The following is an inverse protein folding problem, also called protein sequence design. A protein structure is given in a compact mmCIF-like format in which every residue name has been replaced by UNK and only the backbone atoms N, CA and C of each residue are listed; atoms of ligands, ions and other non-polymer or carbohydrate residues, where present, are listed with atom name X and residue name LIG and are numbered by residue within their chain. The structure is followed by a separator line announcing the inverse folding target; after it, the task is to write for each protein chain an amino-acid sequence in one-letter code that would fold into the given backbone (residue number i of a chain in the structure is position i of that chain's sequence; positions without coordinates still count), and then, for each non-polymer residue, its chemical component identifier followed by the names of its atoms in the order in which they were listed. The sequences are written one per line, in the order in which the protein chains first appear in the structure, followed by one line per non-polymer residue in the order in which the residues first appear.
data_IF_516102585062
#
_entry.id   IF_516102585062
#
_cell.length_a   1.000
_cell.length_b   1.000
_cell.length_c   1.000
_cell.angle_alpha   90.00
_cell.angle_beta   90.00
_cell.angle_gamma   90.00
#
_symmetry.space_group_name_H-M   'P 1'
#
loop_
_entity.id
_entity.type
_entity.pdbx_description
1 polymer ?
#
# COMPACT_ATOMS: atom_id res chain seq x y z
N UNK A 1 -1.31 15.36 -17.28
CA UNK A 1 -0.49 16.04 -16.36
C UNK A 1 0.26 14.84 -14.86
N UNK A 2 -1.21 14.50 -14.33
CA UNK A 2 -0.60 13.15 -13.41
C UNK A 2 -0.04 11.93 -13.78
N UNK A 3 -0.66 11.66 -15.05
CA UNK A 3 -0.37 10.38 -15.77
C UNK A 3 1.50 10.49 -16.34
N UNK A 4 1.91 11.69 -16.76
CA UNK A 4 2.79 12.09 -17.44
C UNK A 4 4.12 12.10 -15.53
N UNK A 5 3.70 12.64 -14.64
CA UNK A 5 4.46 12.94 -13.60
C UNK A 5 4.81 11.28 -12.86
N UNK A 6 4.02 10.23 -13.04
CA UNK A 6 4.22 8.91 -12.43
C UNK A 6 5.24 7.75 -13.70
N UNK A 7 5.36 9.14 -15.36
CA UNK A 7 5.82 7.87 -16.35
C UNK A 7 7.06 8.95 -15.58
N UNK A 8 7.46 9.84 -15.62
CA UNK A 8 9.00 10.73 -15.00
C UNK A 8 9.74 10.21 -14.08
N UNK A 9 9.09 9.42 -12.90
CA UNK A 9 9.40 9.27 -11.55
C UNK A 9 10.81 8.70 -11.84
N UNK A 10 11.40 7.97 -12.69
CA UNK A 10 12.47 7.41 -12.63
C UNK A 10 13.33 8.31 -13.07
N UNK A 11 13.34 9.59 -13.81
CA UNK A 11 14.35 10.88 -13.89
C UNK A 11 14.19 11.79 -12.26
N UNK A 12 13.78 11.61 -11.45
CA UNK A 12 13.64 12.27 -9.94
C UNK A 12 14.86 11.48 -9.43
N UNK A 13 14.59 10.45 -9.32
CA UNK A 13 14.62 9.28 -8.19
C UNK A 13 16.83 9.30 -8.82
N UNK A 14 17.24 9.53 -10.22
CA UNK A 14 18.40 9.45 -10.81
C UNK A 14 19.40 10.55 -10.26
N UNK A 15 18.51 11.68 -9.45
CA UNK A 15 19.48 12.83 -9.12
C UNK A 15 20.09 12.55 -7.64
N UNK A 16 21.80 12.78 -8.08
CA UNK A 16 22.94 12.49 -7.17
C UNK A 16 22.67 12.55 -5.45
N UNK A 17 21.40 13.46 -4.44
CA UNK A 17 21.43 13.99 -3.72
C UNK A 17 20.76 13.12 -2.73
N UNK A 18 20.20 11.72 -3.61
CA UNK A 18 19.51 10.80 -3.01
C UNK A 18 19.83 9.51 -1.92
N UNK A 19 21.67 9.14 -2.17
CA UNK A 19 22.04 8.97 -1.50
C UNK A 19 23.06 9.48 -0.68
N UNK A 20 22.14 9.39 1.09
CA UNK A 20 22.91 9.20 2.07
C UNK A 20 22.33 8.30 2.75
N UNK A 21 23.18 7.10 3.48
CA UNK A 21 22.56 5.91 3.83
C UNK A 21 21.63 6.11 5.31
N UNK A 22 21.44 5.14 5.50
CA UNK A 22 20.66 4.86 7.09
C UNK A 22 20.55 6.05 8.10
N UNK A 23 19.14 6.89 7.98
CA UNK A 23 18.99 7.91 8.80
C UNK A 23 17.55 7.41 8.68
N UNK A 24 17.13 6.94 10.17
CA UNK A 24 15.99 7.03 10.41
C UNK A 24 15.57 8.00 10.96
N UNK A 25 14.38 8.52 9.99
CA UNK A 25 13.27 9.89 9.79
C UNK A 25 12.82 9.97 8.11
N UNK A 26 11.64 9.32 8.29
CA UNK A 26 10.54 9.38 7.46
C UNK A 26 11.12 9.51 5.88
N UNK A 27 11.10 8.05 5.27
CA UNK A 27 11.86 8.30 4.32
C UNK A 27 11.46 8.95 3.10
N UNK A 28 11.72 9.60 2.52
CA UNK A 28 11.00 11.08 1.86
C UNK A 28 10.46 10.17 0.61
N UNK A 29 9.07 10.11 0.80
CA UNK A 29 8.58 8.92 0.07
C UNK A 29 8.37 9.64 -1.55
N UNK A 30 8.59 8.79 -2.49
CA UNK A 30 8.74 9.64 -3.63
C UNK A 30 7.36 9.95 -3.55
N UNK A 31 7.12 10.87 -4.96
CA UNK A 31 6.01 11.57 -5.39
C UNK A 31 5.25 10.25 -5.93
N UNK A 32 5.29 9.37 -7.04
CA UNK A 32 4.73 8.29 -7.07
C UNK A 32 4.47 7.64 -5.87
N UNK A 33 5.52 6.88 -4.87
CA UNK A 33 5.07 6.50 -3.51
C UNK A 33 3.64 7.36 -2.83
N UNK A 34 3.45 7.94 -2.77
CA UNK A 34 2.28 9.18 -2.32
C UNK A 34 1.37 8.68 -3.35
N UNK A 35 1.20 8.84 -4.26
CA UNK A 35 0.51 8.78 -5.31
C UNK A 35 -0.14 6.64 -5.53
N UNK A 36 0.53 6.26 -5.22
CA UNK A 36 0.45 4.78 -5.20
C UNK A 36 -0.40 4.92 -3.82
N UNK A 37 -0.25 5.05 -2.54
CA UNK A 37 -0.36 5.16 -1.19
C UNK A 37 -2.32 5.55 -1.55
N UNK A 38 -2.34 6.64 -2.01
CA UNK A 38 -3.56 7.09 -2.61
C UNK A 38 -4.37 6.64 -3.32
N UNK A 39 -3.52 5.65 -4.47
CA UNK A 39 -4.86 5.15 -5.21
C UNK A 39 -5.07 3.37 -4.33
N UNK A 40 -4.27 2.67 -3.40
CA UNK A 40 -4.03 1.85 -2.60
C UNK A 40 -5.94 2.17 -1.41
N UNK A 41 -5.66 3.38 -0.86
CA UNK A 41 -6.87 3.72 -0.37
C UNK A 41 -8.28 3.74 -1.01
N UNK A 42 -8.14 4.88 -2.38
CA UNK A 42 -9.19 4.53 -2.97
C UNK A 42 -9.79 3.21 -3.30
N UNK A 43 -9.00 2.72 -3.89
CA UNK A 43 -9.49 1.09 -4.11
C UNK A 43 -10.21 0.17 -2.92
N UNK A 44 -9.64 0.63 -2.09
CA UNK A 44 -9.70 0.12 -0.66
C UNK A 44 -11.37 0.90 -0.37
N UNK A 45 -11.94 2.30 -1.10
CA UNK A 45 -13.24 2.84 -0.22
C UNK A 45 -12.80 3.55 1.27
N UNK A 46 -11.22 3.60 1.55
CA UNK A 46 -11.22 4.59 2.68
C UNK A 46 -10.70 5.98 2.57
N UNK A 47 -12.05 6.59 2.17
CA UNK A 47 -12.09 7.91 1.65
C UNK A 47 -11.58 8.87 3.49
N UNK A 48 -11.57 8.21 4.15
CA UNK A 48 -11.07 9.19 5.82
C UNK A 48 -9.25 8.76 5.20
N UNK A 49 -8.90 8.06 5.31
CA UNK A 49 -7.55 7.64 4.99
C UNK A 49 -7.04 8.32 3.52
N UNK A 50 -7.77 8.99 2.82
CA UNK A 50 -7.52 9.47 1.88
C UNK A 50 -7.42 11.03 2.10
N UNK A 51 -8.22 11.34 2.96
CA UNK A 51 -8.50 12.77 3.51
C UNK A 51 -7.02 12.84 4.70
N UNK A 52 -6.90 12.14 5.38
CA UNK A 52 -5.49 12.17 6.36
C UNK A 52 -4.53 12.41 5.40
N UNK A 53 -4.42 11.45 4.89
CA UNK A 53 -2.78 11.75 3.90
C UNK A 53 -2.97 13.13 3.62
N UNK A 54 -3.56 13.89 2.51
CA UNK A 54 -3.70 14.86 2.25
C UNK A 54 -3.61 16.05 2.86
N UNK A 55 -4.46 15.90 3.76
CA UNK A 55 -4.15 16.82 5.17
C UNK A 55 -2.95 17.00 5.84
N UNK A 56 -1.97 15.48 5.95
CA UNK A 56 -1.21 15.53 6.14
C UNK A 56 0.07 16.05 5.71
N UNK A 57 -0.25 15.98 4.21
CA UNK A 57 0.49 16.35 3.07
C UNK A 57 0.63 17.96 3.06
N UNK A 58 -0.25 18.54 3.25
CA UNK A 58 -0.45 19.80 2.75
C UNK A 58 -0.71 20.84 3.89
N UNK A 59 -0.49 20.37 5.27
CA UNK A 59 -0.21 21.10 6.45
C UNK A 59 -1.90 21.55 6.73
N UNK A 60 -2.77 21.00 6.49
CA UNK A 60 -3.90 21.69 6.10
C UNK A 60 -5.10 20.47 6.98
N UNK A 61 -6.62 21.08 7.46
CA UNK A 61 -7.91 20.41 7.98
C UNK A 61 -8.78 20.54 6.89
N UNK A 62 -9.07 19.54 6.37
CA UNK A 62 -10.14 19.54 5.18
C UNK A 62 -11.16 18.12 5.29
N UNK A 63 -12.16 18.83 5.31
CA UNK A 63 -13.48 17.76 5.07
C UNK A 63 -13.56 17.17 3.77
N UNK A 64 -14.08 15.96 3.58
CA UNK A 64 -13.54 15.43 2.14
C UNK A 64 -15.32 14.79 1.91
N UNK A 65 -16.44 15.49 1.20
CA UNK A 65 -17.39 14.95 1.01
C UNK A 65 -17.24 13.21 0.07
N UNK A 66 -17.93 12.17 0.51
CA UNK A 66 -18.13 11.22 -0.51
C UNK A 66 -18.20 11.59 -2.07
N UNK A 67 -19.44 12.44 -2.18
CA UNK A 67 -19.56 12.63 -3.77
C UNK A 67 -18.70 13.81 -3.96
N UNK A 68 -17.89 14.19 -3.80
CA UNK A 68 -16.74 15.24 -4.46
C UNK A 68 -15.95 14.79 -4.45
N UNK A 69 -15.84 13.18 -3.70
CA UNK A 69 -14.43 12.45 -4.47
C UNK A 69 -14.78 11.53 -5.42
N UNK A 70 -15.70 11.62 -6.03
CA UNK A 70 -16.19 10.36 -6.95
C UNK A 70 -15.09 10.19 -8.50
N UNK A 71 -15.21 11.31 -9.05
CA UNK A 71 -14.61 11.79 -10.16
C UNK A 71 -12.76 11.44 -10.05
N UNK A 72 -12.39 12.01 -8.77
CA UNK A 72 -10.89 11.48 -8.25
C UNK A 72 -10.80 9.80 -7.89
N UNK A 73 -10.91 9.39 -7.55
CA UNK A 73 -11.56 7.83 -7.06
C UNK A 73 -11.61 7.20 -8.53
N UNK A 74 -12.40 7.70 -9.28
CA UNK A 74 -12.17 6.87 -11.13
C UNK A 74 -10.75 7.02 -11.64
N UNK A 75 -10.28 8.12 -11.88
CA UNK A 75 -9.04 9.10 -12.35
C UNK A 75 -8.05 8.38 -11.39
N UNK A 76 -7.97 7.84 -10.12
CA UNK A 76 -7.19 7.15 -9.54
C UNK A 76 -7.12 5.36 -9.89
N UNK A 77 -8.03 4.82 -9.99
CA UNK A 77 -8.50 3.32 -9.51
C UNK A 77 -8.19 2.82 -11.22
N UNK A 78 -8.86 3.74 -12.40
CA UNK A 78 -9.31 3.33 -13.94
C UNK A 78 -8.49 4.03 -14.64
N UNK A 79 -7.96 5.35 -14.36
CA UNK A 79 -6.92 6.02 -15.06
C UNK A 79 -5.20 5.91 -14.97
N UNK A 80 -5.12 6.13 -13.64
CA UNK A 80 -3.66 6.39 -13.23
C UNK A 80 -2.79 5.12 -12.74
N UNK A 81 -3.37 4.55 -11.80
CA UNK A 81 -3.27 3.13 -11.40
C UNK A 81 -4.24 2.35 -11.17
N UNK A 82 -4.47 1.78 -12.44
CA UNK A 82 -5.59 0.51 -12.75
C UNK A 82 -5.29 -0.69 -11.23
N UNK A 83 -6.35 -1.27 -10.65
CA UNK A 83 -5.92 -2.12 -9.80
C UNK A 83 -5.13 -3.52 -10.16
N UNK A 84 -4.86 -3.91 -11.53
CA UNK A 84 -3.43 -4.77 -11.90
C UNK A 84 -2.81 -4.37 -11.71
N UNK A 85 -2.04 -2.63 -12.09
CA UNK A 85 -0.81 -2.25 -11.90
C UNK A 85 -0.51 -1.89 -10.19
N UNK A 86 -1.56 -1.57 -9.18
CA UNK A 86 -1.02 -1.22 -8.05
C UNK A 86 -1.15 -2.53 -7.10
N UNK A 87 -1.85 -3.72 -7.64
CA UNK A 87 -1.36 -4.93 -7.15
C UNK A 87 0.24 -5.75 -7.37
N UNK A 88 -0.14 -5.48 -8.59
CA UNK A 88 1.89 -5.97 -9.13
C UNK A 88 3.23 -4.90 -8.24
N UNK A 89 2.91 -3.78 -8.09
CA UNK A 89 3.58 -3.05 -7.26
C UNK A 89 4.00 -3.84 -5.93
N UNK A 90 2.69 -4.05 -5.40
CA UNK A 90 2.85 -4.76 -3.95
C UNK A 90 3.82 -5.93 -3.62
N UNK A 91 4.66 -6.40 -4.21
CA UNK A 91 6.10 -7.52 -4.16
C UNK A 91 7.00 -6.55 -4.27
N UNK A 92 7.13 -5.12 -5.22
CA UNK A 92 8.55 -4.66 -4.36
C UNK A 92 8.29 -3.57 -3.51
N UNK A 93 7.56 -3.18 -2.90
CA UNK A 93 7.16 -2.17 -1.72
C UNK A 93 7.98 -2.94 -0.85
N UNK A 94 9.16 -2.31 -0.28
CA UNK A 94 9.89 -2.37 1.13
C UNK A 94 9.39 -3.03 2.32
N UNK A 95 9.64 -4.01 3.10
CA UNK A 95 8.64 -4.60 4.34
C UNK A 95 9.11 -3.59 5.34
N UNK A 96 8.61 -3.12 6.11
CA UNK A 96 8.49 -1.79 7.09
C UNK A 96 9.44 -2.81 8.62
N UNK A 97 10.47 -2.23 8.37
CA UNK A 97 11.73 -2.62 9.38
C UNK A 97 10.85 -2.19 10.81
N UNK A 98 11.49 -3.11 11.78
CA UNK A 98 11.50 -2.94 12.98
C UNK A 98 9.50 -2.86 13.67
N UNK A 99 9.12 -3.15 12.67
CA UNK A 99 7.50 -2.78 12.99
C UNK A 99 7.10 -3.31 14.49
N UNK A 100 6.48 -2.55 15.71
CA UNK A 100 6.09 -2.97 16.71
C UNK A 100 4.38 -2.35 17.02
N UNK A 101 4.70 -2.38 18.38
CA UNK A 101 3.27 -1.98 18.82
C UNK A 101 2.84 -0.52 19.11
N UNK A 102 3.90 0.25 19.08
CA UNK A 102 3.86 1.92 19.39
C UNK A 102 4.04 2.11 17.82
N UNK A 103 3.81 1.61 16.94
CA UNK A 103 3.65 2.43 15.47
C UNK A 103 2.22 2.31 14.53
N UNK A 104 1.50 2.46 15.84
CA UNK A 104 -0.32 2.20 15.38
C UNK A 104 -0.87 3.63 14.95
N UNK A 105 -0.07 4.49 14.92
CA UNK A 105 -0.65 6.08 14.67
C UNK A 105 0.72 6.02 13.07
N UNK A 106 0.08 6.02 11.76
CA UNK A 106 1.01 6.16 10.52
C UNK A 106 0.62 5.28 9.33
N UNK A 107 1.12 6.11 7.81
CA UNK A 107 0.82 5.04 7.22
C UNK A 107 1.63 4.31 6.54
N UNK A 108 1.92 3.53 7.22
CA UNK A 108 3.08 2.25 7.05
C UNK A 108 2.40 1.51 5.41
N UNK A 109 3.54 0.97 4.81
CA UNK A 109 3.51 -0.03 3.16
C UNK A 109 2.72 -1.13 3.95
N UNK A 110 2.78 -1.51 5.38
CA UNK A 110 2.06 -2.86 5.70
C UNK A 110 0.38 -3.16 5.66
N UNK A 111 0.09 -1.54 6.03
CA UNK A 111 -1.33 -1.41 5.63
C UNK A 111 -1.76 -1.26 4.38
N UNK A 112 -0.75 -1.06 3.37
CA UNK A 112 -1.75 -1.02 2.55
C UNK A 112 -1.61 -2.33 1.90
N UNK A 113 -0.62 -3.31 1.90
CA UNK A 113 -0.31 -4.55 2.07
C UNK A 113 -1.77 -5.30 2.77
N UNK A 114 -2.20 -5.11 3.48
CA UNK A 114 -3.18 -5.63 4.06
C UNK A 114 -4.40 -5.60 3.54
N UNK A 115 -4.32 -3.79 2.99
CA UNK A 115 -5.57 -3.47 2.29
C UNK A 115 -5.10 -4.81 1.15
N UNK A 116 -4.63 -4.75 0.33
CA UNK A 116 -4.88 -5.25 -1.15
C UNK A 116 -5.26 -6.61 -0.82
N UNK A 117 -4.52 -7.69 0.26
CA UNK A 117 -4.77 -8.74 0.44
C UNK A 117 -6.49 -8.98 0.90
N UNK A 118 -6.57 -8.06 1.46
CA UNK A 118 -8.33 -7.86 1.87
C UNK A 118 -8.78 -7.59 1.24
N UNK A 119 -8.81 -7.04 0.30
CA UNK A 119 -9.83 -6.45 -1.41
C UNK A 119 -10.03 -7.91 -2.31
N UNK A 120 -8.20 -9.01 -1.95
CA UNK A 120 -8.27 -9.94 -2.83
C UNK A 120 -7.99 -9.79 -4.09
N UNK A 121 -7.49 -8.57 -4.60
CA UNK A 121 -6.58 -7.68 -5.32
C UNK A 121 -5.34 -8.28 -5.90
N UNK A 122 -4.63 -9.01 -4.89
CA UNK A 122 -3.38 -9.63 -5.63
C UNK A 122 -3.71 -11.23 -5.47
N UNK A 123 -5.10 -11.67 -5.09
CA UNK A 123 -5.62 -12.95 -6.00
C UNK A 123 -5.82 -12.63 -6.95
N UNK A 124 -6.73 -12.05 -7.85
CA UNK A 124 -7.30 -11.81 -8.60
C UNK A 124 -6.00 -11.38 -9.87
N UNK A 125 -4.97 -10.83 -9.49
CA UNK A 125 -4.21 -10.43 -10.49
C UNK A 125 -2.92 -11.55 -9.95
N UNK A 126 -3.05 -12.56 -9.73
CA UNK A 126 -1.87 -13.96 -9.50
C UNK A 126 -0.73 -13.50 -8.86
N UNK A 127 -0.53 -12.44 -8.03
CA UNK A 127 0.48 -11.62 -7.53
C UNK A 127 1.58 -12.36 -6.27
N UNK A 128 2.37 -13.01 -6.37
CA UNK A 128 3.14 -13.68 -5.33
C UNK A 128 3.28 -13.05 -4.24
N UNK A 129 2.70 -13.11 -3.65
CA UNK A 129 3.19 -11.98 -2.17
C UNK A 129 3.59 -12.70 -1.13
N UNK A 130 3.62 -13.77 -1.09
CA UNK A 130 4.27 -14.99 -0.14
C UNK A 130 5.44 -14.52 0.33
N UNK A 131 6.79 -14.23 -0.40
CA UNK A 131 7.75 -13.70 -0.16
C UNK A 131 7.78 -12.74 0.77
N UNK A 132 7.09 -11.62 0.58
CA UNK A 132 7.33 -10.40 0.93
C UNK A 132 5.71 -10.26 2.49
N UNK A 133 5.31 -11.07 2.29
CA UNK A 133 5.00 -11.36 4.11
C UNK A 133 5.68 -11.73 5.12
N UNK A 134 6.31 -13.04 4.39
CA UNK A 134 7.45 -14.18 4.99
C UNK A 134 8.14 -12.89 5.32
N UNK A 135 8.65 -11.94 5.20
CA UNK A 135 9.73 -10.99 5.35
C UNK A 135 9.32 -10.09 5.94
N UNK A 136 7.99 -9.49 6.44
CA UNK A 136 7.94 -8.50 6.69
C UNK A 136 7.31 -9.40 8.24
N UNK A 137 7.07 -10.34 8.42
CA UNK A 137 6.93 -11.13 10.02
C UNK A 137 8.66 -11.23 10.60
N UNK A 138 9.04 -11.13 9.99
CA UNK A 138 11.09 -11.82 10.16
C UNK A 138 11.58 -10.14 10.53
N UNK A 139 11.00 -8.81 10.10
CA UNK A 139 11.34 -7.56 10.16
C UNK A 139 10.58 -6.98 11.62
N UNK A 140 9.76 -7.55 12.04
CA UNK A 140 8.37 -7.04 13.13
C UNK A 140 9.48 -7.50 14.54
N UNK A 141 9.14 -6.72 15.54
CA UNK A 141 9.70 -6.65 17.03
C UNK A 141 8.83 -6.93 17.94
N UNK A 142 9.23 -7.25 18.93
CA UNK A 142 8.15 -7.32 20.26
C UNK A 142 8.07 -5.98 20.59
N UNK A 143 7.20 -5.51 21.68
CA UNK A 143 5.79 -5.84 21.68
C UNK A 143 4.92 -6.00 20.28
N UNK A 144 4.30 -6.84 19.70
CA UNK A 144 3.98 -7.34 18.07
C UNK A 144 3.06 -5.84 17.79
N UNK A 145 2.97 -5.65 16.70
CA UNK A 145 2.20 -4.84 16.24
C UNK A 145 0.43 -5.18 15.69
N UNK A 146 -0.74 -4.87 16.14
CA UNK A 146 -1.46 -5.14 16.65
C UNK A 146 -2.38 -5.79 14.87
N UNK A 147 -1.73 -5.04 13.80
CA UNK A 147 -2.41 -5.51 12.35
C UNK A 147 -1.83 -7.12 12.07
N UNK A 148 -0.54 -7.15 12.79
CA UNK A 148 0.27 -8.88 12.32
C UNK A 148 -0.44 -9.87 12.37
N UNK A 149 -1.00 -10.26 13.36
CA UNK A 149 -2.32 -11.49 13.58
C UNK A 149 -3.32 -11.08 12.47
N UNK A 150 -4.00 -9.88 11.81
CA UNK A 150 -5.21 -9.62 11.00
C UNK A 150 -4.36 -10.10 9.51
N UNK A 151 -3.20 -9.80 9.26
CA UNK A 151 -2.34 -9.30 7.97
C UNK A 151 -2.36 -11.13 7.82
N UNK A 152 -1.65 -12.09 8.82
CA UNK A 152 -1.98 -13.45 8.79
C UNK A 152 -3.24 -14.10 8.41
N UNK A 153 -4.33 -13.77 9.12
CA UNK A 153 -5.90 -14.58 9.20
C UNK A 153 -6.02 -13.80 7.40
N UNK A 154 -5.84 -12.75 7.12
CA UNK A 154 -6.26 -12.83 5.45
C UNK A 154 -5.42 -13.46 4.64
N UNK A 155 -4.24 -13.63 4.65
CA UNK A 155 -3.32 -14.20 3.70
C UNK A 155 -3.61 -15.83 4.19
N UNK A 156 -3.85 -16.46 4.95
CA UNK A 156 -3.98 -17.59 5.29
C UNK A 156 -5.38 -18.50 4.65
N UNK A 157 -6.51 -16.97 4.52
CA UNK A 157 -7.92 -17.24 3.70
C UNK A 157 -7.73 -17.13 2.59
N UNK A 158 -6.87 -16.29 1.85
CA UNK A 158 -6.37 -16.08 0.95
C UNK A 158 -5.69 -17.16 -0.21
N UNK A 159 -4.81 -18.41 0.79
CA UNK A 159 -4.31 -19.35 0.37
C UNK A 159 -5.57 -20.84 0.32
N UNK A 160 -5.94 -20.51 1.21
CA UNK A 160 -7.30 -21.58 1.27
C UNK A 160 -8.48 -21.56 0.60
N UNK A 161 -8.88 -19.98 -0.19
CA UNK A 161 -9.59 -19.71 -0.73
C UNK A 161 -9.38 -20.62 -2.55
N UNK A 162 -8.19 -19.93 -2.67
CA UNK A 162 -7.28 -20.51 -4.12
C UNK A 162 -6.98 -21.71 -3.93
N UNK A 163 -6.97 -23.04 -3.25
CA UNK A 163 -6.57 -24.62 -3.62
C UNK A 163 -8.15 -24.31 -3.91
N UNK A 164 -8.55 -24.77 -5.06
CA UNK A 164 -9.77 -25.63 -5.52
C UNK A 164 -9.64 -27.14 -4.87
N UNK A 165 -10.60 -27.73 -3.99
CA UNK A 165 -10.44 -28.70 -3.58
C UNK A 165 -10.26 -29.48 -5.00
N UNK A 166 -9.20 -30.28 -4.73
CA UNK A 166 -9.11 -31.62 -5.99
C UNK A 166 -10.30 -32.29 -5.78
N UNK A 167 -11.42 -32.57 -6.13
CA UNK A 167 -12.28 -33.20 -6.16
C UNK A 167 -13.01 -33.01 -7.66
N UNK A 168 -12.13 -34.03 -8.85
CA UNK A 168 -12.95 -33.85 -9.91
C UNK A 168 -12.26 -35.76 -10.25
N UNK A 169 -13.16 -36.49 -10.72
CA UNK A 169 -13.39 -38.22 -10.89
C UNK A 169 -12.29 -38.75 -10.92
#
# INVERSE_FOLDING_TARGET
YVKWLVREESYFEKSPASCSGKCMETARSSFGEMLLLMAIHFHSGQLSAVCNLVCSTLGMRLLLRPASTARMKVAFTQDIFPEQVVSSHAVRVPVTPSLNAADVAGFFLVHCIYQLLKSRACSKHRVPIKTWVYRQLCESRPPLHPLLPSLVEVYVSWILTLSPSKNQQ
#
